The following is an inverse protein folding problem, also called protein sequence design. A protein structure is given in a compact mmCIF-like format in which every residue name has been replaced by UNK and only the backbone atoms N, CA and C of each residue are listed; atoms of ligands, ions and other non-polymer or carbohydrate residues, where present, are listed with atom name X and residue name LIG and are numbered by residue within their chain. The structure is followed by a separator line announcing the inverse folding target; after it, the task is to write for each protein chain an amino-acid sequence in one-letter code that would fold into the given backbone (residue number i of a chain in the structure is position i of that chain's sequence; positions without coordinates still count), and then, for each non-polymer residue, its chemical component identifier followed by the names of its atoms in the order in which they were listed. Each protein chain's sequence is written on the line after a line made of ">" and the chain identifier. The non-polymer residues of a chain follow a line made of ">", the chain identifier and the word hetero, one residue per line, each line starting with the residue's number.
data_IF_534940421014
#
_entry.id   IF_534940421014
#
_cell.length_a   1.000
_cell.length_b   1.000
_cell.length_c   1.000
_cell.angle_alpha   90.00
_cell.angle_beta   90.00
_cell.angle_gamma   90.00
#
_symmetry.space_group_name_H-M   'P 1'
#
loop_
_entity.id
_entity.type
_entity.pdbx_description
1 polymer ?
#
# COMPACT_ATOMS: atom_id res chain seq x y z
N UNK A 1 5.94 -7.55 -17.49
CA UNK A 1 6.70 -8.50 -16.44
C UNK A 1 6.78 -7.89 -15.40
N UNK A 2 7.99 -7.61 -15.63
CA UNK A 2 9.78 -6.84 -14.85
C UNK A 2 8.84 -5.48 -13.77
N UNK A 3 8.12 -4.75 -14.61
CA UNK A 3 7.64 -3.77 -13.89
C UNK A 3 6.19 -3.93 -12.51
N UNK A 4 5.86 -5.09 -13.66
CA UNK A 4 4.54 -5.43 -12.68
C UNK A 4 4.91 -5.92 -11.80
N UNK A 5 6.06 -7.08 -11.29
CA UNK A 5 6.93 -7.67 -10.32
C UNK A 5 7.54 -6.24 -9.53
N UNK A 6 8.06 -5.43 -9.69
CA UNK A 6 8.29 -4.38 -8.67
C UNK A 6 6.89 -3.41 -8.31
N UNK A 7 6.23 -3.41 -8.69
CA UNK A 7 4.58 -2.72 -8.26
C UNK A 7 4.49 -3.46 -6.84
N UNK A 8 4.07 -5.12 -7.52
CA UNK A 8 3.45 -6.04 -5.97
C UNK A 8 4.53 -5.98 -5.17
N UNK A 9 6.21 -5.92 -5.37
CA UNK A 9 7.52 -5.45 -4.27
C UNK A 9 6.61 -4.11 -3.46
N UNK A 10 6.34 -3.77 -3.82
CA UNK A 10 5.95 -2.36 -3.63
C UNK A 10 4.93 -2.37 -2.52
N UNK A 11 3.89 -3.18 -3.39
CA UNK A 11 2.33 -2.88 -2.58
C UNK A 11 2.90 -4.31 -1.20
N UNK A 12 3.31 -5.26 -1.35
CA UNK A 12 3.78 -6.42 -0.19
C UNK A 12 4.80 -5.40 0.97
N UNK A 13 6.24 -4.44 0.13
CA UNK A 13 6.64 -3.25 1.37
C UNK A 13 6.02 -3.06 2.35
N UNK A 14 4.79 -2.03 1.56
CA UNK A 14 3.51 -1.05 2.57
C UNK A 14 2.59 -2.13 2.90
N UNK A 15 2.41 -3.47 2.75
CA UNK A 15 1.31 -4.50 3.49
C UNK A 15 2.28 -4.79 4.57
N UNK A 16 3.19 -4.88 4.46
CA UNK A 16 4.12 -5.07 5.54
C UNK A 16 4.37 -4.33 6.48
N UNK A 17 3.84 -3.25 6.61
CA UNK A 17 4.30 -1.91 7.23
C UNK A 17 2.77 -1.73 7.90
N UNK A 18 2.02 -1.77 6.92
CA UNK A 18 0.71 -1.65 7.20
C UNK A 18 0.24 -1.06 9.14
N UNK A 19 0.49 -2.56 9.85
CA UNK A 19 0.34 -2.85 11.10
C UNK A 19 0.51 -1.85 11.66
N UNK A 20 1.99 -0.94 11.42
CA UNK A 20 2.07 0.36 12.17
C UNK A 20 1.87 1.30 12.07
N UNK A 21 1.48 1.52 10.67
CA UNK A 21 0.33 2.67 10.78
C UNK A 21 -1.14 2.87 11.34
N UNK A 22 -1.43 1.77 11.20
CA UNK A 22 -2.99 1.15 12.05
C UNK A 22 -2.68 1.42 13.56
N UNK A 23 -1.68 1.19 13.89
CA UNK A 23 -1.31 1.23 15.80
C UNK A 23 -0.76 3.00 16.22
N UNK A 24 -0.45 2.96 14.93
CA UNK A 24 -0.32 5.17 15.33
C UNK A 24 -1.53 5.48 15.41
N UNK A 25 -2.78 5.25 14.32
CA UNK A 25 -3.74 5.83 14.19
C UNK A 25 -4.48 5.33 15.40
N UNK A 26 -4.33 4.38 15.62
CA UNK A 26 -5.05 3.30 16.57
C UNK A 26 -4.79 4.64 18.52
N UNK A 27 -3.44 5.06 18.51
CA UNK A 27 -3.00 5.32 19.93
C UNK A 27 -3.06 6.55 19.86
N UNK A 28 -3.04 7.27 18.38
CA UNK A 28 -2.93 9.03 18.43
C UNK A 28 -4.30 8.95 17.12
N UNK A 29 -5.32 9.20 17.76
CA UNK A 29 -6.46 9.73 16.90
C UNK A 29 -6.30 10.96 16.05
N UNK A 30 -5.69 11.12 15.31
CA UNK A 30 -5.37 12.89 14.36
C UNK A 30 -5.77 12.46 12.92
N UNK A 31 -6.77 13.38 12.71
CA UNK A 31 -6.42 13.98 11.07
C UNK A 31 -5.34 13.32 10.01
N UNK A 32 -4.26 13.38 10.58
CA UNK A 32 -2.86 13.34 9.94
C UNK A 32 -3.06 11.77 9.80
N UNK A 33 -3.23 11.04 11.09
CA UNK A 33 -2.53 9.76 11.48
C UNK A 33 -3.92 8.92 10.32
N UNK A 34 -5.16 9.52 10.15
CA UNK A 34 -6.31 9.08 9.34
C UNK A 34 -5.38 9.05 8.31
N UNK A 35 -5.43 10.20 7.40
CA UNK A 35 -5.00 10.68 6.38
C UNK A 35 -3.39 9.46 5.91
N UNK A 36 -2.56 9.45 6.51
CA UNK A 36 -1.79 8.08 6.62
C UNK A 36 -2.09 6.87 6.29
N UNK A 37 -3.05 6.39 6.83
CA UNK A 37 -3.46 5.29 6.84
C UNK A 37 -4.23 4.83 5.57
N UNK A 38 -5.45 6.21 5.30
CA UNK A 38 -5.58 5.56 3.89
C UNK A 38 -4.93 5.97 3.11
N UNK A 39 -3.86 6.64 2.84
CA UNK A 39 -2.88 7.04 1.74
C UNK A 39 -2.27 5.67 1.70
N UNK A 40 -1.60 4.95 2.90
CA UNK A 40 -1.28 3.69 2.46
C UNK A 40 -1.85 2.53 2.19
N UNK A 41 -3.11 2.34 2.85
CA UNK A 41 -4.18 1.83 1.95
C UNK A 41 -4.02 2.01 0.52
N UNK A 42 -4.48 3.37 -0.11
CA UNK A 42 -4.69 3.28 -1.68
C UNK A 42 -3.32 3.22 -2.13
N UNK A 43 -2.37 3.36 -1.79
CA UNK A 43 -0.68 2.86 -2.08
C UNK A 43 -0.80 1.29 -2.22
N UNK A 44 -1.06 0.77 -1.74
CA UNK A 44 -1.40 -1.24 -1.66
C UNK A 44 -2.02 -1.51 -2.49
N UNK A 45 -3.36 -1.03 -2.40
CA UNK A 45 -4.50 -1.33 -3.47
C UNK A 45 -3.83 -0.62 -4.63
N UNK A 46 -3.43 0.45 -5.52
CA UNK A 46 -3.13 1.22 -6.38
C UNK A 46 -1.89 -0.04 -6.93
N UNK A 47 -0.59 -0.27 -6.15
CA UNK A 47 0.35 -0.92 -6.72
C UNK A 47 -0.14 -2.40 -6.97
N UNK A 48 -0.75 -2.79 -6.40
CA UNK A 48 -0.98 -4.03 -6.30
C UNK A 48 -1.59 -4.29 -7.86
N UNK A 49 -2.82 -3.62 -8.14
CA UNK A 49 -3.81 -3.00 -9.21
C UNK A 49 -2.68 -3.36 -10.36
N UNK A 50 -2.24 -2.25 -10.43
CA UNK A 50 -0.81 -2.10 -11.80
C UNK A 50 0.09 -3.48 -11.79
N UNK A 51 0.32 -3.53 -10.90
CA UNK A 51 1.28 -5.13 -10.63
C UNK A 51 0.56 -5.77 -11.44
N UNK A 52 -1.10 -6.18 -11.17
CA UNK A 52 -1.16 -7.29 -11.95
C UNK A 52 -1.49 -6.83 -13.13
N UNK A 53 -1.92 -5.86 -13.60
CA UNK A 53 -2.31 -5.14 -14.72
C UNK A 53 -0.74 -5.44 -16.18
N UNK A 54 0.17 -5.20 -15.02
CA UNK A 54 1.30 -5.27 -15.91
C UNK A 54 1.81 -6.72 -16.05
N UNK A 55 1.81 -7.73 -15.24
CA UNK A 55 2.11 -8.72 -15.24
C UNK A 55 1.07 -9.89 -16.38
N UNK A 56 -0.50 -9.53 -16.11
CA UNK A 56 -1.43 -9.97 -17.27
C UNK A 56 -2.05 -9.18 -18.47
N UNK A 57 -1.90 -8.29 -18.34
CA UNK A 57 -2.44 -7.26 -19.14
C UNK A 57 -1.99 -7.08 -20.45
N UNK A 58 -0.68 -7.54 -20.54
CA UNK A 58 0.14 -7.02 -21.29
C UNK A 58 1.27 -6.11 -20.93
#
# INVERSE_FOLDING_TARGET
>A
MFKGIGFLLIAIGYAGNYKKYLNNYKSHKSKENLLELIGISLIIVGTFVLGICYIFGE
#
